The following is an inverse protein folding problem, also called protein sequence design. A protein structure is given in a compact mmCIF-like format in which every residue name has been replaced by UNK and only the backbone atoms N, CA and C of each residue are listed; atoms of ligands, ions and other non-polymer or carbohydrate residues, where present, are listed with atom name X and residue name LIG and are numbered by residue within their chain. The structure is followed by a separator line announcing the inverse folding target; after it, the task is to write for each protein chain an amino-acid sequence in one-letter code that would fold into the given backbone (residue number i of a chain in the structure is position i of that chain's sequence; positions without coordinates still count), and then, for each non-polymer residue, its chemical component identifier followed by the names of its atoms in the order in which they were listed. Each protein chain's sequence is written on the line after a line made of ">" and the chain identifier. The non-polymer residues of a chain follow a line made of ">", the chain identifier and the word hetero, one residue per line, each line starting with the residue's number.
data_IF_983655353141
#
_entry.id   IF_983655353141
#
_cell.length_a   1.000
_cell.length_b   1.000
_cell.length_c   1.000
_cell.angle_alpha   90.00
_cell.angle_beta   90.00
_cell.angle_gamma   90.00
#
_symmetry.space_group_name_H-M   'P 1'
#
loop_
_entity.id
_entity.type
_entity.pdbx_description
1 polymer ?
#
# COMPACT_ATOMS: atom_id res chain seq x y z
N UNK A 1 -31.30 15.85 23.64
CA UNK A 1 -30.09 15.09 23.11
C UNK A 1 -30.26 14.14 22.45
N UNK A 2 -31.37 13.04 21.57
CA UNK A 2 -31.43 12.00 20.51
C UNK A 2 -31.00 12.77 19.47
N UNK A 3 -31.82 13.87 19.38
CA UNK A 3 -31.74 14.32 17.78
C UNK A 3 -30.54 15.07 17.62
N UNK A 4 -29.93 15.80 18.35
CA UNK A 4 -28.23 16.12 18.35
C UNK A 4 -27.46 14.81 18.06
N UNK A 5 -27.60 13.61 18.78
CA UNK A 5 -26.76 12.59 18.19
C UNK A 5 -26.89 12.24 16.59
N UNK A 6 -28.09 11.94 16.56
CA UNK A 6 -28.50 11.71 15.10
C UNK A 6 -27.57 12.69 14.14
N UNK A 7 -27.51 14.26 14.15
CA UNK A 7 -27.08 14.70 13.85
C UNK A 7 -26.33 14.52 13.36
N UNK A 8 -24.94 14.27 14.48
CA UNK A 8 -23.60 14.34 14.59
C UNK A 8 -23.01 12.92 13.85
N UNK A 9 -24.21 12.00 14.07
CA UNK A 9 -23.50 10.61 13.22
C UNK A 9 -23.84 10.99 11.69
N UNK A 10 -24.88 11.58 10.94
CA UNK A 10 -25.33 11.90 9.75
C UNK A 10 -24.05 13.04 9.06
N UNK A 11 -23.46 13.88 10.25
CA UNK A 11 -22.37 14.50 9.48
C UNK A 11 -20.90 13.79 9.48
N UNK A 12 -21.06 13.11 10.21
CA UNK A 12 -19.33 12.33 10.54
C UNK A 12 -19.56 10.93 9.43
N UNK A 13 -20.56 10.82 8.95
CA UNK A 13 -20.80 9.73 7.48
C UNK A 13 -20.31 10.48 6.13
N UNK A 14 -20.96 11.61 5.95
CA UNK A 14 -20.59 12.72 4.89
C UNK A 14 -19.10 13.06 4.71
N UNK A 15 -18.18 13.02 5.81
CA UNK A 15 -16.52 13.43 5.45
C UNK A 15 -16.19 12.21 5.12
N UNK A 16 -16.77 10.80 5.47
CA UNK A 16 -16.01 9.47 4.86
C UNK A 16 -16.22 9.92 3.23
N UNK A 17 -16.51 10.23 2.64
CA UNK A 17 -16.25 10.42 1.39
C UNK A 17 -15.86 11.58 0.58
N UNK A 18 -15.05 12.51 2.03
CA UNK A 18 -14.49 13.82 1.42
C UNK A 18 -12.84 13.20 1.73
N UNK A 19 -12.52 12.29 1.70
CA UNK A 19 -11.00 11.85 1.43
C UNK A 19 -10.35 12.44 -0.01
N UNK A 20 -9.31 13.03 0.51
CA UNK A 20 -8.56 13.88 -0.57
C UNK A 20 -8.96 12.56 -1.91
N UNK A 21 -8.57 12.48 -3.03
CA UNK A 21 -8.42 11.31 -4.26
C UNK A 21 -6.81 11.70 -3.79
N UNK A 22 -7.04 9.76 -3.41
CA UNK A 22 -5.25 8.80 -3.64
C UNK A 22 -5.10 9.12 -5.42
N UNK A 23 -4.71 10.33 -5.42
CA UNK A 23 -3.93 10.54 -7.00
C UNK A 23 -2.75 9.92 -7.18
N UNK A 24 -2.03 9.35 -7.51
CA UNK A 24 -0.23 9.41 -7.22
C UNK A 24 0.21 11.00 -7.74
N UNK A 25 0.33 11.83 -6.92
CA UNK A 25 0.70 13.08 -7.47
C UNK A 25 2.14 12.80 -8.46
N UNK A 26 2.20 14.02 -9.29
CA UNK A 26 3.42 13.96 -10.42
C UNK A 26 4.20 13.91 -9.46
N UNK A 27 4.71 15.04 -8.32
CA UNK A 27 5.74 14.71 -7.48
C UNK A 27 6.81 13.30 -7.04
N UNK A 28 5.91 12.42 -6.76
CA UNK A 28 6.07 11.41 -6.55
C UNK A 28 6.34 10.17 -7.89
N UNK A 29 6.21 10.89 -8.75
CA UNK A 29 6.65 9.90 -9.84
C UNK A 29 7.54 10.83 -11.04
N UNK A 30 9.12 10.19 -9.90
CA UNK A 30 10.61 10.15 -10.52
C UNK A 30 11.21 9.62 -9.35
N UNK A 31 12.09 8.64 -9.62
CA UNK A 31 12.99 7.98 -8.78
C UNK A 31 13.44 7.58 -9.96
N UNK A 32 14.46 8.63 -10.67
CA UNK A 32 15.55 7.97 -11.45
C UNK A 32 16.44 6.76 -11.01
N UNK A 33 16.42 6.46 -9.83
CA UNK A 33 17.31 5.55 -9.32
C UNK A 33 16.63 4.33 -9.16
N UNK A 34 17.55 3.17 -9.33
CA UNK A 34 17.35 1.42 -9.00
C UNK A 34 16.48 1.78 -8.11
N UNK A 35 15.40 0.11 -8.16
CA UNK A 35 14.60 -0.19 -6.96
C UNK A 35 15.10 -0.33 -6.02
N UNK A 36 16.11 -1.03 -5.91
CA UNK A 36 16.94 -1.49 -5.03
C UNK A 36 18.06 -0.40 -4.63
N UNK A 37 17.91 0.51 -4.67
CA UNK A 37 18.98 1.61 -4.20
C UNK A 37 18.02 2.19 -3.21
N UNK A 38 16.95 2.12 -3.14
CA UNK A 38 16.01 3.11 -2.18
C UNK A 38 16.48 3.39 -0.69
N UNK A 39 16.55 4.64 -0.63
CA UNK A 39 17.31 5.49 0.69
C UNK A 39 16.53 4.73 1.69
N UNK A 40 17.15 4.70 3.02
CA UNK A 40 16.48 3.96 4.05
C UNK A 40 15.23 4.87 4.47
N UNK A 41 14.03 4.36 4.90
CA UNK A 41 12.77 4.54 5.35
C UNK A 41 12.17 3.57 6.20
N UNK A 42 11.33 4.04 6.51
CA UNK A 42 10.24 3.10 7.57
C UNK A 42 9.82 1.94 6.79
N UNK A 43 9.70 1.85 5.76
CA UNK A 43 8.83 1.32 4.74
C UNK A 43 10.25 -0.03 4.01
N UNK A 44 11.46 0.30 4.45
CA UNK A 44 12.29 -0.65 4.19
C UNK A 44 12.43 -2.15 4.64
N UNK A 45 11.86 -3.00 3.90
CA UNK A 45 11.76 -4.52 4.53
C UNK A 45 12.61 -5.24 5.16
N UNK A 46 12.39 -5.15 6.85
CA UNK A 46 13.18 -5.74 7.82
C UNK A 46 14.42 -7.13 6.83
N UNK A 47 15.69 -6.93 7.91
CA UNK A 47 16.64 -7.79 6.85
C UNK A 47 17.17 -7.37 5.44
N UNK A 48 15.79 -6.54 4.96
CA UNK A 48 16.88 -6.03 3.17
C UNK A 48 17.53 -5.00 3.77
N UNK A 49 18.93 -4.50 2.78
CA UNK A 49 19.62 -3.50 2.69
C UNK A 49 19.43 -3.42 0.89
N UNK A 50 19.96 -1.40 0.73
CA UNK A 50 19.84 -0.76 -0.21
C UNK A 50 21.14 -1.65 -0.90
N UNK A 51 20.67 -1.37 -2.23
CA UNK A 51 21.64 -2.20 -3.59
C UNK A 51 21.69 -3.77 -3.16
N UNK A 52 21.11 -4.35 -2.62
CA UNK A 52 20.93 -5.63 -2.76
C UNK A 52 19.87 -6.02 -4.04
N UNK A 53 20.35 -6.02 -5.05
CA UNK A 53 18.85 -6.60 -5.72
C UNK A 53 18.50 -8.05 -5.81
N UNK A 54 19.21 -8.38 -5.78
CA UNK A 54 19.12 -10.23 -5.75
C UNK A 54 17.70 -10.43 -4.67
N UNK A 55 18.22 -9.93 -3.45
CA UNK A 55 17.27 -10.19 -2.57
C UNK A 55 16.05 -9.51 -2.48
N UNK A 56 16.59 -8.11 -3.36
CA UNK A 56 15.06 -7.04 -3.32
C UNK A 56 14.24 -7.72 -4.56
N UNK A 57 14.83 -8.35 -5.65
CA UNK A 57 13.98 -9.43 -6.50
C UNK A 57 13.11 -10.38 -6.04
N UNK A 58 13.95 -11.09 -5.40
CA UNK A 58 12.96 -12.37 -4.52
C UNK A 58 11.82 -11.71 -3.73
N UNK A 59 12.04 -10.64 -2.50
CA UNK A 59 11.40 -10.36 -1.82
C UNK A 59 10.18 -9.70 -2.74
N UNK A 60 10.30 -8.95 -3.96
CA UNK A 60 9.24 -8.81 -5.24
C UNK A 60 8.11 -10.17 -5.65
N UNK A 61 9.23 -10.91 -6.05
CA UNK A 61 8.71 -11.99 -6.46
C UNK A 61 7.86 -13.00 -5.33
N UNK A 62 8.23 -13.13 -3.76
CA UNK A 62 7.43 -13.52 -3.12
C UNK A 62 5.59 -12.61 -2.93
N UNK A 63 5.98 -11.50 -2.81
CA UNK A 63 5.24 -10.73 -2.51
C UNK A 63 3.98 -10.68 -3.84
N UNK A 64 4.11 -10.54 -5.20
CA UNK A 64 3.67 -11.58 -5.96
C UNK A 64 2.83 -12.50 -6.31
N UNK A 65 3.52 -13.49 -5.36
CA UNK A 65 2.95 -14.97 -5.83
C UNK A 65 2.33 -14.99 -4.31
N UNK A 66 2.37 -14.39 -3.02
CA UNK A 66 1.13 -14.12 -1.97
C UNK A 66 0.15 -13.18 -2.56
N UNK A 67 -0.13 -11.96 -3.70
CA UNK A 67 -1.21 -11.33 -4.05
C UNK A 67 -1.48 -12.47 -4.65
N UNK A 68 -1.27 -13.79 -5.96
CA UNK A 68 -1.90 -14.01 -6.94
C UNK A 68 -2.72 -15.22 -6.05
N UNK A 69 -4.33 -14.80 -6.45
CA UNK A 69 -5.44 -15.58 -6.38
C UNK A 69 -5.44 -16.52 -6.51
N UNK A 70 -4.79 -17.35 -7.92
CA UNK A 70 -4.34 -18.41 -7.97
C UNK A 70 -3.83 -19.14 -7.73
N UNK A 71 -2.91 -18.61 -7.10
CA UNK A 71 -2.31 -19.58 -5.79
C UNK A 71 -3.24 -19.40 -4.23
N UNK A 72 -4.23 -18.58 -4.21
CA UNK A 72 -4.86 -18.17 -2.75
C UNK A 72 -6.15 -19.68 -2.99
N UNK A 73 -6.62 -19.66 -4.22
CA UNK A 73 -7.78 -20.41 -4.10
C UNK A 73 -7.66 -22.14 -4.01
N UNK A 74 -8.64 -23.04 -3.46
CA UNK A 74 -8.25 -24.49 -4.10
C UNK A 74 -8.56 -24.73 -5.50
N UNK A 75 -7.45 -25.37 -5.92
CA UNK A 75 -7.92 -26.34 -6.75
C UNK A 75 -9.12 -26.88 -6.79
N UNK A 76 -9.98 -26.32 -7.26
CA UNK A 76 -11.29 -26.86 -7.83
C UNK A 76 -11.02 -28.02 -8.50
N UNK A 77 -11.19 -29.40 -8.00
CA UNK A 77 -11.36 -30.55 -7.73
C UNK A 77 -12.42 -30.82 -8.33
#
# INVERSE_FOLDING_TARGET
>A
MNRILIVAMLAAGLAACGEKPQTAQPAMKKSDGKAWEAAPSAYVAEGWKAGDQASWETQMRQRAQGQNEYNRAPALK
#
